data_IF_248418574015
#
_entry.id   IF_248418574015
#
_cell.length_a   1.000
_cell.length_b   1.000
_cell.length_c   1.000
_cell.angle_alpha   90.00
_cell.angle_beta   90.00
_cell.angle_gamma   90.00
#
_symmetry.space_group_name_H-M   'P 1'
#
loop_
_entity.id
_entity.type
_entity.pdbx_description
1 polymer ?
#
# COMPACT_ATOMS: atom_id res chain seq x y z
N UNK A 1 69.04 15.03 15.26
CA UNK A 1 67.72 15.40 14.06
C UNK A 1 67.16 14.04 14.45
N UNK A 2 65.87 14.35 14.41
CA UNK A 2 65.47 15.26 15.16
C UNK A 2 63.79 14.34 15.66
N UNK A 3 63.48 14.42 17.02
CA UNK A 3 62.16 14.19 17.91
C UNK A 3 60.84 15.41 17.12
N UNK A 4 60.18 13.98 16.93
CA UNK A 4 58.33 15.11 16.71
C UNK A 4 58.23 13.89 17.54
N UNK A 5 57.55 14.62 18.93
CA UNK A 5 56.46 13.88 19.96
C UNK A 5 55.20 14.75 19.38
N UNK A 6 53.98 13.82 18.90
CA UNK A 6 52.76 14.41 19.47
C UNK A 6 51.47 13.41 19.70
N UNK A 7 51.41 12.57 21.02
CA UNK A 7 50.32 12.88 21.67
C UNK A 7 49.03 13.41 20.64
N UNK A 8 48.17 12.53 20.32
CA UNK A 8 46.67 13.19 19.92
C UNK A 8 45.55 12.55 21.23
N UNK A 9 45.44 13.17 22.34
CA UNK A 9 44.21 13.35 23.15
C UNK A 9 42.96 13.16 22.13
N UNK A 10 42.33 12.12 22.83
CA UNK A 10 40.90 11.87 23.17
C UNK A 10 39.88 13.32 22.31
N UNK A 11 38.83 13.11 21.60
CA UNK A 11 37.96 14.14 20.98
C UNK A 11 36.51 12.97 21.43
N UNK A 12 36.09 13.16 22.55
CA UNK A 12 34.68 12.62 22.73
C UNK A 12 34.20 13.93 22.74
N UNK A 13 34.11 14.30 21.54
CA UNK A 13 32.82 15.57 20.73
C UNK A 13 31.37 14.91 21.40
N UNK A 14 30.91 15.75 22.48
CA UNK A 14 29.31 16.11 22.56
C UNK A 14 28.65 15.98 21.19
N UNK A 15 28.03 15.16 20.69
CA UNK A 15 27.21 15.90 20.25
C UNK A 15 25.99 16.03 20.96
N UNK A 16 25.40 16.84 21.18
CA UNK A 16 24.15 17.41 21.80
C UNK A 16 23.33 17.90 20.71
N UNK A 17 22.67 17.05 20.38
CA UNK A 17 21.37 16.71 19.16
C UNK A 17 20.71 17.79 20.00
N UNK A 18 20.48 19.02 19.76
CA UNK A 18 19.49 20.02 19.44
C UNK A 18 18.68 19.35 18.17
N UNK A 19 17.66 18.59 18.49
CA UNK A 19 16.41 18.53 18.47
C UNK A 19 15.46 19.90 17.79
N UNK A 20 16.38 20.65 17.24
CA UNK A 20 15.21 21.89 16.11
C UNK A 20 14.09 21.22 16.18
N UNK A 21 13.12 21.18 16.87
CA UNK A 21 11.74 20.72 16.46
C UNK A 21 10.94 21.99 15.20
N UNK A 22 11.03 21.20 14.26
CA UNK A 22 11.08 21.70 12.76
C UNK A 22 9.53 21.58 13.47
N UNK A 23 8.62 22.95 13.46
CA UNK A 23 7.15 23.51 13.30
C UNK A 23 6.58 22.30 12.06
N UNK A 24 6.12 21.46 12.47
CA UNK A 24 4.97 20.73 12.16
C UNK A 24 4.23 21.79 11.34
N UNK A 25 3.85 22.07 9.85
CA UNK A 25 3.12 22.87 9.59
C UNK A 25 1.68 22.75 9.78
N UNK A 26 0.59 22.48 10.67
CA UNK A 26 -0.43 22.20 10.78
C UNK A 26 -0.97 23.32 9.34
N UNK A 27 -1.39 22.56 8.46
CA UNK A 27 -2.35 22.65 7.13
C UNK A 27 -3.67 22.55 7.69
N UNK A 28 -4.08 23.95 7.68
CA UNK A 28 -5.82 24.50 7.54
C UNK A 28 -6.00 25.19 6.35
N UNK A 29 -6.72 24.50 5.73
CA UNK A 29 -7.80 25.04 4.91
C UNK A 29 -8.67 25.39 4.94
N UNK A 30 -8.82 26.79 4.10
CA UNK A 30 -10.50 27.47 4.28
C UNK A 30 -11.35 26.91 3.30
N UNK A 31 -12.49 26.95 3.75
CA UNK A 31 -13.55 26.25 2.65
C UNK A 31 -13.33 26.86 1.49
N UNK A 32 -12.93 28.17 1.15
CA UNK A 32 -13.20 29.13 -0.20
C UNK A 32 -11.96 28.86 -1.00
N UNK A 33 -11.04 28.09 -0.52
CA UNK A 33 -9.92 27.02 -1.05
C UNK A 33 -9.82 26.07 -2.30
N UNK A 34 -11.12 25.63 -1.86
CA UNK A 34 -11.29 24.25 -2.68
C UNK A 34 -11.58 24.43 -3.63
N UNK A 35 -10.60 24.89 -5.04
CA UNK A 35 -11.10 24.97 -6.71
C UNK A 35 -10.98 24.02 -7.36
N UNK A 36 -11.91 22.96 -7.16
CA UNK A 36 -12.42 21.91 -7.73
C UNK A 36 -12.77 22.60 -9.12
N UNK A 37 -12.30 21.23 -9.89
CA UNK A 37 -12.52 21.70 -11.71
C UNK A 37 -13.59 21.52 -11.89
N UNK A 38 -14.45 22.49 -13.20
CA UNK A 38 -15.69 22.81 -12.70
C UNK A 38 -16.31 21.79 -13.74
N UNK A 39 -15.39 20.81 -14.88
CA UNK A 39 -15.86 20.33 -16.05
C UNK A 39 -15.69 18.34 -15.67
N UNK A 40 -16.39 17.59 -15.90
CA UNK A 40 -16.40 16.15 -15.44
C UNK A 40 -16.35 15.57 -16.91
N UNK A 41 -15.57 14.65 -16.76
CA UNK A 41 -15.14 13.53 -15.20
C UNK A 41 -14.22 14.17 -14.83
N UNK A 42 -14.23 14.18 -13.44
CA UNK A 42 -13.68 14.30 -11.94
C UNK A 42 -12.47 13.54 -11.34
N UNK A 43 -12.84 12.45 -11.33
CA UNK A 43 -12.64 10.86 -11.01
C UNK A 43 -11.85 10.25 -11.95
N UNK A 44 -10.52 10.38 -11.42
CA UNK A 44 -9.54 8.66 -12.31
C UNK A 44 -9.63 8.92 -13.82
N UNK A 45 -10.23 9.78 -14.21
CA UNK A 45 -10.57 10.10 -16.11
C UNK A 45 -9.72 11.75 -16.33
N UNK A 46 -9.16 12.20 -15.75
CA UNK A 46 -8.36 13.38 -16.34
C UNK A 46 -7.73 13.25 -17.59
N UNK A 47 -8.12 14.38 -18.23
CA UNK A 47 -7.84 14.54 -19.58
C UNK A 47 -6.29 14.02 -20.34
N UNK A 48 -5.39 13.63 -19.41
CA UNK A 48 -3.94 12.60 -19.70
C UNK A 48 -4.45 11.53 -19.76
N UNK A 49 -5.74 11.08 -19.08
CA UNK A 49 -5.53 9.58 -18.28
C UNK A 49 -6.22 8.60 -19.75
N UNK A 50 -7.62 9.87 -19.88
CA UNK A 50 -8.54 9.52 -20.60
C UNK A 50 -8.16 9.04 -21.86
N UNK A 51 -7.38 10.20 -22.37
CA UNK A 51 -6.46 10.11 -23.70
C UNK A 51 -5.99 9.03 -23.56
N UNK A 52 -4.98 8.26 -22.55
CA UNK A 52 -4.58 7.01 -22.55
C UNK A 52 -5.10 5.98 -23.13
N UNK A 53 -6.31 5.78 -22.20
CA UNK A 53 -7.56 4.82 -22.18
C UNK A 53 -7.82 4.44 -23.62
N UNK A 54 -7.86 6.00 -24.43
CA UNK A 54 -8.77 5.87 -25.43
C UNK A 54 -7.54 5.17 -26.56
N UNK A 55 -6.32 5.34 -26.73
CA UNK A 55 -5.52 4.63 -26.99
C UNK A 55 -5.06 3.58 -26.99
N UNK A 56 -5.21 2.68 -25.70
CA UNK A 56 -5.29 1.45 -25.42
C UNK A 56 -6.59 0.83 -26.31
N UNK A 57 -7.85 1.60 -26.32
CA UNK A 57 -8.98 0.97 -27.28
C UNK A 57 -8.36 1.03 -28.94
N UNK A 58 -7.98 2.00 -29.14
CA UNK A 58 -7.74 2.38 -31.02
C UNK A 58 -6.51 1.09 -31.07
N UNK A 59 -5.65 0.51 -30.41
CA UNK A 59 -5.14 -0.21 -30.57
C UNK A 59 -5.40 -2.17 -30.37
N UNK A 60 -6.32 -1.81 -29.66
CA UNK A 60 -6.64 -3.13 -29.33
C UNK A 60 -6.46 -4.37 -28.34
N UNK A 61 -5.93 -3.26 -27.54
CA UNK A 61 -5.02 -3.82 -26.09
C UNK A 61 -5.87 -4.91 -25.61
N UNK A 62 -4.89 -6.09 -25.43
CA UNK A 62 -5.15 -7.07 -24.50
C UNK A 62 -6.49 -7.02 -23.51
N UNK A 63 -6.37 -5.92 -22.80
CA UNK A 63 -7.20 -5.50 -21.55
C UNK A 63 -8.41 -4.83 -22.39
N UNK A 64 -8.74 -4.05 -23.04
CA UNK A 64 -9.33 -3.62 -23.95
C UNK A 64 -10.31 -4.69 -24.14
N UNK A 65 -9.71 -5.13 -25.06
CA UNK A 65 -10.37 -6.49 -25.81
C UNK A 65 -11.26 -7.07 -24.83
N UNK A 66 -10.54 -7.33 -23.50
CA UNK A 66 -11.41 -8.27 -22.50
C UNK A 66 -12.71 -7.37 -21.89
N UNK A 67 -11.71 -6.14 -21.65
CA UNK A 67 -13.55 -5.83 -21.03
C UNK A 67 -14.46 -5.31 -21.83
N UNK A 68 -14.16 -5.40 -23.40
CA UNK A 68 -15.62 -5.27 -24.46
C UNK A 68 -16.27 -6.86 -24.57
N UNK A 69 -15.05 -7.85 -24.45
CA UNK A 69 -16.11 -9.03 -24.15
C UNK A 69 -16.63 -9.41 -23.06
N UNK A 70 -16.18 -9.09 -21.94
CA UNK A 70 -17.19 -8.83 -20.55
C UNK A 70 -17.99 -8.34 -21.25
N UNK A 71 -18.58 -7.09 -21.53
CA UNK A 71 -19.89 -6.26 -21.45
C UNK A 71 -20.42 -6.94 -23.07
N UNK A 72 -20.03 -7.46 -23.60
CA UNK A 72 -20.81 -7.74 -25.05
C UNK A 72 -21.44 -9.09 -25.26
N UNK A 73 -20.93 -9.69 -23.82
CA UNK A 73 -21.52 -10.73 -24.03
C UNK A 73 -21.94 -10.92 -22.38
N UNK A 74 -22.53 -9.97 -21.63
CA UNK A 74 -23.38 -9.41 -20.99
C UNK A 74 -22.95 -10.24 -19.47
N UNK A 75 -22.19 -10.56 -19.35
CA UNK A 75 -21.24 -11.15 -18.39
C UNK A 75 -21.41 -10.31 -16.79
N UNK A 76 -22.00 -10.55 -15.67
CA UNK A 76 -21.95 -10.05 -14.80
C UNK A 76 -20.86 -9.57 -13.98
N UNK A 77 -20.79 -8.21 -13.65
CA UNK A 77 -19.73 -7.62 -13.24
C UNK A 77 -20.02 -7.44 -11.79
N UNK A 78 -19.26 -7.75 -10.60
CA UNK A 78 -19.67 -7.19 -9.12
C UNK A 78 -19.37 -6.03 -9.10
N UNK A 79 -19.02 -5.16 -9.88
CA UNK A 79 -18.83 -3.58 -10.44
C UNK A 79 -19.45 -3.30 -11.35
N UNK A 80 -21.17 -3.50 -12.02
CA UNK A 80 -21.05 -3.05 -13.23
C UNK A 80 -21.61 -1.78 -13.30
N UNK A 81 -21.70 -0.88 -12.31
CA UNK A 81 -21.50 0.52 -12.61
C UNK A 81 -20.12 1.20 -13.05
N UNK A 82 -19.35 0.81 -12.18
CA UNK A 82 -17.82 0.67 -12.92
C UNK A 82 -17.67 0.13 -14.23
N UNK A 83 -17.48 -0.68 -14.72
CA UNK A 83 -17.24 -1.54 -15.89
C UNK A 83 -17.94 -0.97 -16.97
N UNK A 84 -19.24 -0.94 -16.71
CA UNK A 84 -20.44 -0.15 -17.63
C UNK A 84 -19.88 1.39 -18.28
N UNK A 85 -19.67 2.45 -16.98
CA UNK A 85 -19.01 3.81 -17.34
C UNK A 85 -18.05 3.52 -17.74
N UNK A 86 -16.85 2.83 -17.63
CA UNK A 86 -15.64 2.95 -18.35
C UNK A 86 -15.84 2.52 -19.68
N UNK A 87 -16.39 1.57 -20.03
CA UNK A 87 -16.23 0.86 -21.48
C UNK A 87 -17.33 2.49 -22.03
N UNK A 88 -18.39 2.33 -21.32
CA UNK A 88 -18.99 3.67 -22.25
C UNK A 88 -18.31 4.74 -22.78
N UNK A 89 -17.70 5.13 -21.37
CA UNK A 89 -16.35 6.23 -22.28
C UNK A 89 -15.63 6.22 -22.65
N UNK A 90 -15.08 4.95 -23.28
CA UNK A 90 -14.01 4.94 -23.57
C UNK A 90 -14.79 4.38 -25.53
N UNK A 91 -15.85 3.54 -25.57
CA UNK A 91 -16.44 3.51 -26.58
C UNK A 91 -17.20 4.62 -27.66
N UNK A 92 -17.33 5.95 -26.60
CA UNK A 92 -18.79 6.42 -26.82
C UNK A 92 -19.99 5.46 -27.48
N UNK A 93 -20.09 4.42 -26.35
CA UNK A 93 -21.50 4.11 -26.35
C UNK A 93 -22.40 4.59 -24.81
N UNK A 94 -23.41 5.32 -25.23
CA UNK A 94 -24.57 5.80 -24.49
C UNK A 94 -25.08 4.42 -24.46
N UNK A 95 -25.47 3.57 -24.76
CA UNK A 95 -26.25 2.80 -24.08
C UNK A 95 -25.20 2.07 -22.59
N UNK A 96 -24.24 1.46 -22.78
CA UNK A 96 -23.27 1.46 -21.78
C UNK A 96 -23.83 2.58 -20.60
N UNK A 97 -23.88 3.34 -20.77
CA UNK A 97 -23.52 4.61 -20.22
C UNK A 97 -24.89 4.96 -19.21
N UNK A 98 -25.83 5.01 -20.06
CA UNK A 98 -27.10 4.76 -19.47
C UNK A 98 -27.58 3.59 -18.46
N UNK A 99 -27.02 2.38 -18.82
CA UNK A 99 -27.14 0.82 -18.07
C UNK A 99 -26.37 1.42 -16.61
N UNK A 100 -25.04 1.92 -16.48
CA UNK A 100 -24.41 2.62 -15.56
C UNK A 100 -24.61 3.41 -14.77
N UNK A 101 -25.61 3.83 -15.70
CA UNK A 101 -27.08 4.60 -14.41
C UNK A 101 -27.86 4.24 -14.00
N UNK A 102 -28.38 3.09 -14.34
CA UNK A 102 -29.62 2.21 -13.70
C UNK A 102 -29.05 1.32 -12.73
N UNK A 103 -27.85 1.15 -12.97
CA UNK A 103 -26.99 0.17 -11.80
C UNK A 103 -26.48 1.03 -10.63
N UNK A 104 -26.29 2.17 -10.59
CA UNK A 104 -25.83 2.93 -9.71
C UNK A 104 -27.08 3.74 -8.82
N UNK A 105 -28.70 3.41 -9.50
CA UNK A 105 -29.46 3.73 -8.90
C UNK A 105 -30.04 2.50 -8.21
N UNK A 106 -29.82 0.77 -8.56
CA UNK A 106 -30.74 0.05 -8.42
C UNK A 106 -29.92 -0.19 -6.84
N UNK A 107 -28.53 -0.19 -6.78
CA UNK A 107 -27.71 -0.07 -5.46
C UNK A 107 -27.27 1.10 -4.86
N UNK A 108 -28.38 2.14 -4.43
CA UNK A 108 -27.65 3.24 -3.34
C UNK A 108 -27.10 2.96 -2.40
N UNK A 109 -26.91 1.95 -1.85
CA UNK A 109 -25.84 1.46 -0.85
C UNK A 109 -24.18 1.69 -1.29
N UNK A 110 -23.72 1.37 -2.81
CA UNK A 110 -22.53 1.52 -3.27
C UNK A 110 -22.56 2.91 -3.11
N UNK A 111 -22.16 4.15 -2.33
CA UNK A 111 -21.58 5.27 -2.81
C UNK A 111 -20.48 5.05 -3.80
N UNK A 112 -19.58 4.73 -3.63
CA UNK A 112 -18.24 4.49 -4.68
C UNK A 112 -18.63 4.62 -5.68
N UNK A 113 -19.47 3.81 -6.56
CA UNK A 113 -20.09 3.40 -7.75
C UNK A 113 -21.06 4.43 -8.14
N UNK A 114 -22.06 4.72 -7.57
CA UNK A 114 -22.82 6.50 -8.00
C UNK A 114 -21.78 7.69 -7.56
N UNK A 115 -20.96 7.66 -6.83
CA UNK A 115 -20.24 8.30 -7.13
C UNK A 115 -19.22 8.66 -8.86
N UNK A 116 -18.57 7.57 -9.32
CA UNK A 116 -17.75 7.33 -10.69
C UNK A 116 -19.07 7.52 -11.43
N UNK A 117 -20.62 7.07 -11.81
CA UNK A 117 -21.30 7.28 -12.64
C UNK A 117 -21.75 8.46 -12.55
N UNK A 118 -22.20 8.81 -11.37
CA UNK A 118 -22.57 10.56 -11.51
C UNK A 118 -21.31 11.21 -12.60
N UNK A 119 -20.14 10.93 -12.29
CA UNK A 119 -18.88 11.74 -12.69
C UNK A 119 -18.80 11.45 -14.23
N UNK A 120 -18.89 10.27 -14.76
CA UNK A 120 -18.50 9.94 -15.59
C UNK A 120 -19.75 10.43 -16.35
N UNK A 121 -20.94 9.87 -16.28
CA UNK A 121 -22.04 10.00 -17.21
C UNK A 121 -22.96 10.98 -17.35
N UNK A 122 -22.32 12.21 -16.58
CA UNK A 122 -23.27 13.45 -17.07
C UNK A 122 -23.87 14.02 -17.95
N UNK A 123 -23.51 13.66 -19.47
CA UNK A 123 -24.40 13.70 -20.78
C UNK A 123 -25.30 12.80 -20.97
N UNK A 124 -25.21 11.97 -20.11
CA UNK A 124 -26.60 10.69 -20.49
C UNK A 124 -27.33 11.07 -19.24
N UNK A 125 -27.06 11.88 -18.06
CA UNK A 125 -28.05 12.03 -16.99
C UNK A 125 -29.87 12.23 -17.31
N UNK A 126 -30.26 12.34 -16.74
CA UNK A 126 -31.95 13.16 -16.93
C UNK A 126 -31.61 14.00 -15.34
N UNK A 127 -32.40 14.86 -15.76
CA UNK A 127 -32.80 15.71 -14.01
C UNK A 127 -33.23 14.70 -13.40
N UNK A 128 -33.77 13.73 -13.22
CA UNK A 128 -34.57 13.21 -11.98
C UNK A 128 -33.59 12.37 -11.59
N UNK A 129 -32.60 11.44 -12.71
CA UNK A 129 -31.64 10.45 -12.41
C UNK A 129 -30.50 11.25 -11.61
N UNK A 130 -30.16 12.73 -11.96
CA UNK A 130 -29.41 13.60 -11.45
C UNK A 130 -29.47 14.10 -10.26
N UNK A 131 -30.90 14.28 -9.93
CA UNK A 131 -31.32 14.68 -8.22
C UNK A 131 -31.31 13.48 -7.34
N UNK A 132 -31.62 12.27 -7.95
CA UNK A 132 -31.68 10.71 -6.96
C UNK A 132 -30.08 10.36 -6.42
N UNK A 133 -29.18 10.79 -7.62
CA UNK A 133 -27.96 10.52 -7.52
C UNK A 133 -27.33 11.41 -6.57
N UNK A 134 -27.79 12.81 -6.64
CA UNK A 134 -26.94 14.28 -5.91
C UNK A 134 -27.24 13.42 -4.35
N UNK A 135 -28.95 12.93 -4.03
CA UNK A 135 -29.05 12.79 -2.63
C UNK A 135 -28.75 11.51 -2.19
N UNK A 136 -28.13 10.80 -2.79
CA UNK A 136 -27.50 9.29 -2.32
C UNK A 136 -26.24 10.00 -2.21
N UNK A 137 -25.72 10.55 -2.93
CA UNK A 137 -24.32 11.47 -2.63
C UNK A 137 -24.11 12.05 -1.70
N UNK A 138 -24.97 13.05 -1.35
CA UNK A 138 -25.36 14.04 -0.47
C UNK A 138 -25.57 13.25 1.28
N UNK A 139 -26.78 12.49 1.05
CA UNK A 139 -26.94 11.44 2.51
C UNK A 139 -25.27 11.06 3.39
N UNK A 140 -24.27 10.30 2.07
CA UNK A 140 -23.04 9.74 2.31
C UNK A 140 -22.20 10.95 3.26
N UNK A 141 -22.50 12.19 2.93
CA UNK A 141 -21.98 13.62 3.28
C UNK A 141 -22.14 13.65 4.79
N UNK A 142 -23.20 13.32 5.02
CA UNK A 142 -23.90 13.28 6.81
C UNK A 142 -23.02 12.69 7.53
N UNK A 143 -22.46 11.66 7.58
CA UNK A 143 -21.87 10.78 8.49
C UNK A 143 -20.53 11.80 8.63
N UNK A 144 -20.20 12.43 9.64
CA UNK A 144 -19.50 13.17 10.36
C UNK A 144 -17.77 12.45 10.76
N UNK A 145 -17.75 11.38 10.97
CA UNK A 145 -16.51 10.21 11.19
C UNK A 145 -16.88 9.19 10.44
N UNK A 146 -15.84 8.98 9.52
CA UNK A 146 -15.83 7.84 8.56
C UNK A 146 -15.08 6.62 9.28
N UNK A 147 -15.91 5.48 9.20
CA UNK A 147 -14.91 4.26 10.35
C UNK A 147 -13.82 3.70 9.71
N UNK A 148 -13.52 3.64 8.90
CA UNK A 148 -12.33 3.03 8.23
C UNK A 148 -11.73 4.18 6.75
N UNK A 149 -10.86 3.45 5.72
CA UNK A 149 -10.62 4.12 4.74
C UNK A 149 -11.75 4.29 3.49
N UNK A 150 -12.14 2.74 3.28
CA UNK A 150 -12.88 2.88 2.37
C UNK A 150 -13.84 3.79 2.42
N UNK A 151 -14.69 4.27 3.92
CA UNK A 151 -15.49 5.15 4.26
C UNK A 151 -15.33 6.64 4.14
N UNK A 152 -14.11 6.95 4.28
CA UNK A 152 -13.61 8.51 3.95
C UNK A 152 -13.13 8.41 2.34
N UNK A 153 -13.29 7.24 1.49
CA UNK A 153 -13.00 7.18 0.45
C UNK A 153 -14.03 7.51 -0.29
N UNK A 154 -15.57 6.99 0.28
CA UNK A 154 -16.54 7.07 -0.12
C UNK A 154 -17.16 8.62 0.10
N UNK A 155 -17.06 9.13 1.30
CA UNK A 155 -17.32 10.20 1.07
C UNK A 155 -16.76 11.57 0.66
N UNK A 156 -15.05 10.89 -0.16
CA UNK A 156 -14.36 12.00 -0.54
C UNK A 156 -15.01 12.17 -2.22
N UNK A 157 -15.29 11.33 -2.62
CA UNK A 157 -15.41 10.96 -3.82
C UNK A 157 -16.73 11.55 -3.89
N UNK A 158 -17.26 11.40 -2.90
CA UNK A 158 -19.26 12.41 -3.35
C UNK A 158 -18.92 13.79 -3.21
N UNK A 159 -17.88 13.97 -2.06
CA UNK A 159 -17.51 15.65 -2.01
C UNK A 159 -17.51 16.24 -3.19
N UNK A 160 -16.21 15.90 -4.07
CA UNK A 160 -15.46 15.86 -4.75
C UNK A 160 -16.34 16.53 -6.34
N UNK A 161 -17.39 15.29 -6.68
CA UNK A 161 -18.22 15.12 -7.31
C UNK A 161 -19.21 15.90 -7.49
N UNK A 162 -20.27 16.29 -6.57
CA UNK A 162 -20.91 17.60 -5.68
C UNK A 162 -20.27 18.93 -5.52
N UNK A 163 -19.42 19.10 -5.74
CA UNK A 163 -18.36 20.64 -5.55
C UNK A 163 -18.88 21.37 -6.73
N UNK A 164 -20.12 20.94 -7.59
CA UNK A 164 -20.32 21.59 -8.79
C UNK A 164 -21.86 22.24 -8.57
N UNK A 165 -22.34 21.01 -7.68
CA UNK A 165 -24.00 21.12 -7.35
C UNK A 165 -24.30 21.47 -6.25
N UNK A 166 -23.87 20.78 -5.08
CA UNK A 166 -23.92 21.48 -3.74
C UNK A 166 -22.34 22.01 -3.14
N UNK A 167 -22.15 23.20 -2.90
CA UNK A 167 -20.83 23.58 -2.84
C UNK A 167 -20.54 23.51 -1.56
N UNK A 168 -21.45 23.96 -0.86
CA UNK A 168 -21.47 24.22 0.69
C UNK A 168 -20.99 22.98 1.11
N UNK A 169 -22.15 21.87 1.34
CA UNK A 169 -21.69 20.77 1.52
C UNK A 169 -20.86 19.59 1.16
N UNK A 170 -20.19 19.81 -0.03
CA UNK A 170 -19.20 19.24 -0.74
C UNK A 170 -17.82 20.01 0.30
N UNK A 171 -17.58 21.40 0.60
CA UNK A 171 -16.87 21.86 1.06
C UNK A 171 -16.03 21.57 2.07
N UNK A 172 -17.29 21.82 3.00
CA UNK A 172 -17.95 21.78 4.39
C UNK A 172 -17.44 20.03 4.87
N UNK A 173 -17.54 18.82 4.06
CA UNK A 173 -17.21 17.47 3.69
C UNK A 173 -15.73 17.54 3.09
N UNK A 174 -15.18 17.74 2.49
CA UNK A 174 -13.54 18.05 2.34
C UNK A 174 -12.82 18.29 2.75
N UNK A 175 -13.22 19.78 3.59
CA UNK A 175 -12.49 20.46 5.09
C UNK A 175 -12.63 19.55 6.14
N UNK A 176 -13.65 18.72 6.38
CA UNK A 176 -13.49 17.55 7.86
C UNK A 176 -12.50 16.56 7.45
N UNK A 177 -12.95 15.91 6.23
CA UNK A 177 -12.10 14.77 5.52
C UNK A 177 -10.51 15.43 5.60
N UNK A 178 -9.91 16.35 4.99
CA UNK A 178 -9.11 16.65 5.09
C UNK A 178 -8.02 17.05 6.90
N UNK A 179 -8.77 18.09 6.95
CA UNK A 179 -8.41 18.71 8.73
C UNK A 179 -8.38 17.63 9.76
N UNK A 180 -9.50 16.89 10.04
CA UNK A 180 -9.88 16.34 11.06
C UNK A 180 -9.32 14.97 10.91
N UNK A 181 -10.19 13.77 9.67
CA UNK A 181 -10.11 12.82 9.38
C UNK A 181 -8.19 11.98 9.43
N UNK A 182 -7.65 13.06 7.85
CA UNK A 182 -6.80 12.95 7.69
C UNK A 182 -5.43 13.67 8.70
N UNK A 183 -5.81 14.99 8.72
CA UNK A 183 -4.11 15.39 9.24
C UNK A 183 -4.27 15.53 10.93
N UNK A 184 -5.28 14.90 11.25
CA UNK A 184 -5.32 15.54 12.90
C UNK A 184 -5.51 13.41 13.32
N UNK A 185 -5.85 12.90 12.72
CA UNK A 185 -6.04 11.48 12.83
C UNK A 185 -5.15 10.19 12.30
N UNK A 186 -5.89 9.75 11.18
CA UNK A 186 -4.84 9.06 9.98
C UNK A 186 -3.37 9.19 9.81
N UNK A 187 -3.02 10.36 9.27
CA UNK A 187 -1.90 10.46 9.01
C UNK A 187 -0.64 10.38 10.35
N UNK A 188 -0.41 10.96 11.42
CA UNK A 188 -0.34 10.74 12.61
C UNK A 188 -0.25 9.15 12.81
N UNK A 189 -1.28 8.40 12.74
CA UNK A 189 -1.65 6.91 13.31
C UNK A 189 -0.47 6.09 12.09
N UNK A 190 -0.66 6.43 11.21
CA UNK A 190 0.30 5.66 10.11
C UNK A 190 1.46 5.92 10.01
N UNK A 191 2.43 7.29 10.11
CA UNK A 191 3.48 7.85 11.14
C UNK A 191 3.67 7.29 11.96
N UNK A 192 3.02 7.05 13.24
CA UNK A 192 3.45 6.59 14.22
C UNK A 192 3.43 4.64 14.26
N UNK A 193 2.58 4.17 12.83
CA UNK A 193 2.76 2.61 12.48
C UNK A 193 1.20 2.09 13.75
N UNK A 194 0.69 2.65 14.24
CA UNK A 194 -0.32 3.18 15.43
C UNK A 194 -1.19 2.63 14.66
N UNK A 195 -1.47 2.52 13.16
CA UNK A 195 -2.67 2.06 12.30
C UNK A 195 -1.48 1.70 10.86
N UNK A 196 -2.00 0.42 10.82
CA UNK A 196 -1.59 0.01 9.38
C UNK A 196 -2.45 -0.13 8.69
N UNK A 197 -2.26 -0.12 7.03
CA UNK A 197 -3.46 -0.04 5.94
C UNK A 197 -2.89 -1.48 5.49
N UNK A 198 -4.07 -2.53 5.86
CA UNK A 198 -4.38 -3.66 4.88
C UNK A 198 -3.84 -3.73 3.95
N UNK A 199 -3.43 -4.84 2.62
CA UNK A 199 -3.61 -4.53 1.59
C UNK A 199 -4.50 -4.85 0.61
N UNK A 200 -5.50 -5.09 1.05
CA UNK A 200 -7.16 -4.69 0.86
C UNK A 200 -7.59 -3.45 0.60
N UNK A 201 -7.30 -2.59 1.38
CA UNK A 201 -7.08 -0.90 2.01
C UNK A 201 -6.29 -0.18 1.03
N UNK A 202 -5.52 -0.96 0.22
CA UNK A 202 -4.68 -0.04 -0.68
C UNK A 202 -5.85 0.72 -1.81
N UNK A 203 -6.57 -0.12 -2.88
CA UNK A 203 -7.10 0.43 -3.34
C UNK A 203 -7.74 1.67 -2.69
N UNK A 204 -8.69 1.87 -1.52
CA UNK A 204 -9.78 2.41 -1.32
C UNK A 204 -8.65 3.80 -0.60
N UNK A 205 -7.57 3.90 -0.48
CA UNK A 205 -6.73 4.42 -0.31
C UNK A 205 -6.10 5.82 -1.20
N UNK A 206 -5.72 4.38 -2.71
CA UNK A 206 -5.22 5.38 -3.42
C UNK A 206 -6.66 6.02 -4.52
N UNK A 207 -7.30 5.27 -4.06
CA UNK A 207 -8.52 6.15 -4.77
C UNK A 207 -8.97 7.36 -4.16
N UNK A 208 -8.99 7.86 -2.86
CA UNK A 208 -8.91 9.00 -1.96
C UNK A 208 -7.73 9.39 -2.57
N UNK A 209 -6.26 9.38 -2.44
CA UNK A 209 -5.46 10.37 -2.70
C UNK A 209 -5.60 10.97 -3.86
N UNK A 210 -5.74 9.78 -5.28
CA UNK A 210 -5.85 10.96 -6.40
C UNK A 210 -7.00 11.42 -6.34
N UNK A 211 -8.65 11.37 -5.80
CA UNK A 211 -9.33 12.23 -5.87
C UNK A 211 -8.92 13.44 -4.79
N UNK A 212 -8.03 13.76 -4.39
CA UNK A 212 -8.20 15.00 -3.42
C UNK A 212 -6.52 15.40 -4.87
N UNK A 213 -5.66 14.52 -4.95
CA UNK A 213 -4.59 15.22 -5.14
C UNK A 213 -5.23 16.35 -7.12
N UNK A 214 -5.91 14.91 -8.02
CA UNK A 214 -6.05 15.43 -9.30
C UNK A 214 -6.98 16.65 -9.28
N UNK A 215 -7.80 16.73 -7.93
CA UNK A 215 -8.89 17.94 -7.62
C UNK A 215 -8.82 18.89 -6.88
N UNK A 216 -7.90 18.88 -6.01
CA UNK A 216 -7.35 19.84 -4.52
C UNK A 216 -6.21 20.39 -5.01
N UNK A 217 -5.17 19.79 -5.88
CA UNK A 217 -3.95 19.78 -6.05
C UNK A 217 -3.14 19.76 -4.88
N UNK A 218 -3.64 18.36 -3.47
CA UNK A 218 -2.87 18.37 -2.31
C UNK A 218 -2.60 17.41 -2.52
N UNK A 219 -1.48 17.02 -1.96
CA UNK A 219 -0.80 15.82 -1.56
C UNK A 219 -0.72 15.53 -0.44
N UNK A 220 -1.95 14.29 0.01
CA UNK A 220 -1.94 14.39 1.71
C UNK A 220 -0.96 13.37 2.03
N UNK A 221 -0.12 12.79 1.40
CA UNK A 221 1.44 11.59 1.35
C UNK A 221 2.39 12.47 2.54
N UNK A 222 2.32 13.70 2.18
CA UNK A 222 3.33 14.62 2.62
C UNK A 222 3.11 14.58 4.70
N UNK A 223 1.84 14.76 4.86
CA UNK A 223 1.73 14.03 6.28
C UNK A 223 2.44 12.70 7.18
N UNK A 224 2.31 11.99 5.95
CA UNK A 224 3.07 10.80 6.41
C UNK A 224 4.31 10.13 5.34
N UNK A 225 5.30 10.87 5.16
CA UNK A 225 6.13 10.88 3.88
C UNK A 225 6.85 9.63 4.22
N UNK A 226 7.50 8.97 5.16
CA UNK A 226 8.21 7.83 5.26
C UNK A 226 7.31 6.59 4.97
N UNK A 227 5.93 6.47 5.71
CA UNK A 227 5.32 5.28 5.41
C UNK A 227 5.12 5.39 4.04
N UNK A 228 4.89 6.44 3.37
CA UNK A 228 4.03 6.52 1.32
C UNK A 228 5.58 5.82 1.03
N UNK A 229 6.69 6.38 1.44
CA UNK A 229 8.18 6.25 0.47
C UNK A 229 8.42 4.65 0.61
N UNK A 230 8.27 4.23 1.62
CA UNK A 230 8.38 2.74 2.04
C UNK A 230 7.16 1.62 1.70
N UNK A 231 5.89 1.95 1.43
CA UNK A 231 5.15 1.62 0.93
C UNK A 231 4.91 0.31 -0.50
N UNK A 232 5.87 0.84 -1.28
CA UNK A 232 5.83 0.12 -2.56
C UNK A 232 6.34 -1.32 -2.48
N UNK A 233 8.10 -0.69 -1.44
CA UNK A 233 8.36 -1.80 -1.36
C UNK A 233 7.38 -3.17 0.01
N UNK A 234 6.88 -2.46 0.76
CA UNK A 234 6.06 -3.44 1.68
C UNK A 234 5.32 -4.19 0.91
N UNK A 235 4.24 -3.84 -0.40
CA UNK A 235 3.07 -4.10 -0.99
C UNK A 235 3.62 -5.51 -1.54
N UNK A 236 4.96 -5.04 -2.55
CA UNK A 236 5.99 -5.98 -3.47
C UNK A 236 6.20 -7.35 -2.08
N UNK A 237 6.88 -7.45 -0.90
CA UNK A 237 6.97 -8.49 0.10
C UNK A 237 5.93 -9.01 0.15
N UNK A 238 4.90 -8.26 0.31
CA UNK A 238 3.95 -9.21 0.84
C UNK A 238 2.78 -10.41 -0.05
N UNK A 239 3.24 -10.67 -1.02
CA UNK A 239 2.88 -11.45 -1.53
C UNK A 239 3.77 -12.82 -1.34
N UNK A 240 2.49 -13.89 -1.21
CA UNK A 240 3.65 -15.51 -1.21
C UNK A 240 4.53 -16.00 -2.08
N UNK A 241 5.66 -16.15 -2.13
CA UNK A 241 6.18 -16.42 -3.10
C UNK A 241 5.59 -17.23 -4.50
N UNK A 242 4.85 -18.69 -4.38
CA UNK A 242 4.23 -19.36 -5.30
C UNK A 242 2.68 -19.08 -5.91
N UNK A 243 2.66 -18.40 -6.95
CA UNK A 243 1.28 -18.45 -7.33
C UNK A 243 0.24 -19.23 -7.48
N UNK A 244 -1.45 -19.05 -7.45
CA UNK A 244 -2.03 -19.26 -7.35
C UNK A 244 -2.65 -19.34 -9.16
N UNK A 245 -3.09 -21.00 -8.92
CA UNK A 245 -3.09 -21.32 -10.22
C UNK A 245 -4.76 -21.20 -10.35
N UNK A 246 -5.66 -20.16 -11.42
CA UNK A 246 -6.96 -20.13 -11.69
C UNK A 246 -6.97 -20.84 -13.18
N UNK A 247 -8.63 -20.90 -13.65
CA UNK A 247 -8.77 -21.49 -14.63
C UNK A 247 -8.26 -20.30 -15.85
N UNK A 248 -8.55 -19.15 -15.25
CA UNK A 248 -8.27 -17.87 -16.16
C UNK A 248 -6.64 -17.56 -16.10
N UNK A 249 -6.53 -17.02 -15.03
CA UNK A 249 -4.91 -16.38 -14.68
C UNK A 249 -4.27 -17.13 -13.56
N UNK A 250 -2.85 -16.46 -13.17
CA UNK A 250 -2.04 -16.78 -12.17
C UNK A 250 -3.05 -15.52 -11.13
N UNK A 251 -2.29 -15.51 -9.95
CA UNK A 251 -3.01 -14.68 -8.93
C UNK A 251 -1.55 -14.11 -8.20
N UNK A 252 -0.87 -13.70 -7.37
CA UNK A 252 -0.17 -13.34 -5.97
C UNK A 252 -1.37 -13.46 -5.08
N UNK A 253 -0.83 -14.16 -4.31
CA UNK A 253 -1.54 -14.45 -2.98
C UNK A 253 -1.03 -13.65 -1.99
N UNK A 254 -1.69 -11.73 -1.50
CA UNK A 254 -1.27 -11.34 -0.31
C UNK A 254 -1.18 -12.09 0.95
N UNK A 255 -0.26 -11.72 1.63
CA UNK A 255 -0.26 -12.21 3.24
C UNK A 255 -1.41 -11.94 3.99
N UNK A 256 -1.44 -12.75 4.92
CA UNK A 256 -3.20 -12.67 5.33
C UNK A 256 -2.57 -13.20 6.91
N UNK A 257 -3.58 -12.59 7.88
CA UNK A 257 -3.24 -12.71 9.56
C UNK A 257 -2.97 -14.17 9.67
N UNK A 258 -4.64 -14.95 9.00
CA UNK A 258 -4.82 -16.76 9.46
C UNK A 258 -4.14 -16.87 8.30
N UNK A 259 -3.62 -18.43 8.41
CA UNK A 259 -3.89 -19.57 7.06
C UNK A 259 -4.46 -19.91 6.72
N UNK A 260 -5.34 -19.34 6.17
CA UNK A 260 -7.15 -19.89 5.71
C UNK A 260 -6.92 -19.48 4.06
N UNK A 261 -7.20 -20.30 3.67
CA UNK A 261 -8.26 -20.61 2.04
C UNK A 261 -7.68 -19.37 1.02
N UNK A 262 -7.07 -19.26 0.31
CA UNK A 262 -6.88 -18.40 -1.03
C UNK A 262 -7.91 -17.74 -1.57
N UNK A 263 -8.27 -16.39 -1.31
CA UNK A 263 -9.26 -15.43 -1.35
C UNK A 263 -8.81 -14.48 -2.68
N UNK A 264 -9.51 -15.03 -3.58
CA UNK A 264 -8.83 -14.67 -5.62
C UNK A 264 -9.38 -13.22 -5.31
N UNK A 265 -10.57 -12.66 -4.50
CA UNK A 265 -11.65 -11.63 -4.43
C UNK A 265 -10.37 -10.61 -3.90
N UNK A 266 -10.03 -10.89 -2.71
CA UNK A 266 -8.83 -10.07 -2.20
C UNK A 266 -7.31 -9.96 -2.74
N UNK A 267 -7.03 -11.15 -3.28
CA UNK A 267 -5.72 -10.83 -4.27
C UNK A 267 -6.26 -9.73 -5.60
N UNK A 268 -7.35 -9.87 -6.00
CA UNK A 268 -7.60 -9.04 -6.98
C UNK A 268 -7.78 -7.51 -6.83
N UNK A 269 -8.40 -7.09 -5.12
CA UNK A 269 -8.32 -6.02 -4.54
C UNK A 269 -6.76 -5.40 -4.02
N UNK A 270 -5.95 -6.05 -3.97
CA UNK A 270 -4.42 -5.90 -3.69
C UNK A 270 -3.85 -5.50 -4.72
N UNK A 271 -4.32 -6.61 -6.00
CA UNK A 271 -3.34 -6.26 -7.45
C UNK A 271 -4.03 -4.32 -7.60
N UNK A 272 -4.91 -4.49 -7.77
CA UNK A 272 -6.23 -3.41 -8.13
C UNK A 272 -5.69 -1.95 -7.48
N UNK A 273 -5.33 -2.35 -6.01
CA UNK A 273 -4.50 -1.18 -5.09
C UNK A 273 -3.31 -1.09 -5.75
N UNK A 274 -2.52 -1.98 -5.67
CA UNK A 274 -0.78 -1.77 -6.33
C UNK A 274 -0.89 -1.16 -7.29
N UNK A 275 -1.66 -1.53 -8.48
CA UNK A 275 -1.65 -0.43 -10.19
C UNK A 275 -1.93 0.83 -9.70
N UNK A 276 -2.77 1.03 -8.37
CA UNK A 276 -3.55 2.54 -8.73
C UNK A 276 -2.73 3.06 -7.81
N UNK A 277 -2.22 2.34 -6.85
CA UNK A 277 -0.28 3.27 -6.21
C UNK A 277 0.50 3.65 -7.50
N UNK A 278 0.86 2.56 -8.30
CA UNK A 278 2.22 2.96 -8.92
C UNK A 278 1.46 3.86 -10.32
N UNK A 279 0.25 3.88 -10.32
CA UNK A 279 -0.45 4.93 -11.16
C UNK A 279 -0.55 6.58 -10.69
N UNK A 280 -0.56 6.60 -9.14
CA UNK A 280 0.10 7.79 -8.63
C UNK A 280 1.49 8.44 -7.78
N UNK A 281 2.00 7.16 -7.78
CA UNK A 281 3.66 7.78 -7.72
C UNK A 281 4.46 6.51 -8.42
N UNK A 282 5.08 7.12 -9.92
CA UNK A 282 5.52 6.14 -10.60
C UNK A 282 6.91 6.34 -10.87
N UNK A 283 7.46 7.48 -9.93
CA UNK A 283 9.02 8.58 -9.84
C UNK A 283 10.42 7.53 -9.11
N UNK A 284 9.50 6.79 -7.88
CA UNK A 284 10.04 6.81 -6.85
C UNK A 284 10.23 5.04 -7.56
N UNK A 285 11.73 4.67 -6.95
CA UNK A 285 12.72 3.16 -7.03
C UNK A 285 11.60 1.86 -6.46
N UNK A 286 11.03 2.21 -5.13
CA UNK A 286 10.61 1.05 -4.89
C UNK A 286 9.30 0.41 -5.73
N UNK A 287 8.83 1.86 -6.34
CA UNK A 287 7.23 1.70 -7.14
C UNK A 287 7.87 1.23 -8.57
N UNK A 288 9.00 1.72 -8.69
CA UNK A 288 9.24 1.02 -10.21
C UNK A 288 9.48 -0.72 -10.39
N UNK A 289 10.30 -1.11 -8.99
CA UNK A 289 10.27 -2.13 -8.72
C UNK A 289 9.10 -3.41 -8.92
N UNK A 290 8.14 -2.30 -8.14
CA UNK A 290 6.51 -2.89 -7.91
C UNK A 290 5.89 -2.86 -9.36
N UNK A 291 6.12 -2.03 -10.25
CA UNK A 291 5.72 -1.90 -11.52
C UNK A 291 6.33 -2.78 -12.56
N UNK A 292 7.54 -3.14 -12.50
CA UNK A 292 8.01 -4.58 -12.66
C UNK A 292 7.12 -5.52 -12.58
N UNK A 293 7.08 -6.15 -11.31
CA UNK A 293 6.45 -6.79 -11.07
C UNK A 293 4.45 -7.36 -11.68
N UNK A 294 4.00 -5.89 -11.44
CA UNK A 294 2.64 -6.00 -11.86
C UNK A 294 2.48 -6.39 -13.57
N UNK A 295 3.77 -5.61 -14.27
CA UNK A 295 3.29 -5.74 -15.61
C UNK A 295 3.13 -6.92 -16.17
N UNK A 296 3.38 -8.32 -15.21
CA UNK A 296 3.59 -9.33 -16.04
C UNK A 296 2.34 -9.93 -16.64
N UNK A 297 2.03 -10.14 -18.01
CA UNK A 297 0.94 -10.73 -19.08
C UNK A 297 0.38 -12.19 -18.27
N UNK A 298 1.40 -13.18 -17.60
CA UNK A 298 0.54 -14.19 -16.74
C UNK A 298 -0.27 -13.52 -15.29
N UNK A 299 -0.26 -12.60 -14.82
CA UNK A 299 -1.37 -12.12 -13.83
C UNK A 299 -1.95 -10.77 -14.43
N UNK A 300 -2.00 -11.01 -15.55
CA UNK A 300 -3.08 -9.71 -16.41
C UNK A 300 -4.89 -10.69 -15.33
N UNK A 301 -4.95 -9.19 -14.28
CA UNK A 301 -6.47 -9.63 -13.89
C UNK A 301 -8.10 -9.84 -15.17
N UNK A 302 -7.71 -10.98 -15.09
CA UNK A 302 -9.23 -11.77 -16.21
C UNK A 302 -10.53 -11.55 -15.85
N UNK A 303 -10.68 -11.63 -14.48
CA UNK A 303 -12.01 -11.90 -14.17
C UNK A 303 -12.98 -10.85 -14.54
N UNK A 304 -14.40 -10.82 -14.16
CA UNK A 304 -14.99 -9.59 -14.42
C UNK A 304 -15.23 -8.94 -13.12
N UNK A 305 -14.63 -8.93 -11.99
CA UNK A 305 -14.26 -8.15 -11.08
C UNK A 305 -12.61 -7.19 -11.80
N UNK A 306 -12.06 -7.87 -11.95
CA UNK A 306 -10.75 -7.10 -12.00
C UNK A 306 -10.33 -6.54 -13.15
N UNK A 307 -10.94 -6.76 -14.01
CA UNK A 307 -10.44 -6.59 -15.39
C UNK A 307 -10.89 -5.01 -15.59
N UNK A 308 -11.95 -4.42 -15.26
CA UNK A 308 -12.01 -2.91 -15.28
C UNK A 308 -10.97 -2.16 -14.52
N UNK A 309 -10.74 -2.47 -13.64
CA UNK A 309 -9.42 -1.94 -12.98
C UNK A 309 -7.82 -2.27 -13.71
N UNK A 310 -7.96 -3.89 -14.03
CA UNK A 310 -6.90 -3.86 -15.18
C UNK A 310 -6.10 -2.82 -16.29
N UNK A 311 -7.70 -2.39 -16.80
CA UNK A 311 -7.92 -1.59 -17.72
C UNK A 311 -7.29 0.03 -16.93
N UNK A 312 -8.40 0.45 -16.22
CA UNK A 312 -8.31 2.57 -15.74
C UNK A 312 -7.22 2.44 -15.10
N UNK A 313 -6.04 1.11 -14.34
CA UNK A 313 -4.75 1.79 -13.36
C UNK A 313 -3.74 1.65 -14.07
N UNK A 314 -3.43 0.48 -14.71
CA UNK A 314 -2.34 -0.20 -15.33
C UNK A 314 -1.86 0.41 -15.90
N UNK A 315 -0.54 0.95 -16.22
CA UNK A 315 -0.10 1.50 -17.60
C UNK A 315 0.89 1.12 -18.01
N UNK A 316 0.91 0.42 -19.01
CA UNK A 316 2.46 -0.41 -19.91
C UNK A 316 3.34 0.72 -20.40
N UNK A 317 3.28 1.72 -20.47
CA UNK A 317 4.04 3.30 -20.42
C UNK A 317 4.66 3.75 -19.66
N UNK A 318 4.42 3.52 -18.43
CA UNK A 318 5.73 3.10 -17.64
C UNK A 318 6.67 2.67 -17.15
N UNK A 319 8.13 2.56 -17.78
CA UNK A 319 8.68 1.95 -17.49
C UNK A 319 9.35 1.44 -15.49
N UNK A 320 8.80 -0.17 -15.65
CA UNK A 320 9.38 -0.60 -14.80
C UNK A 320 10.53 -1.70 -14.44
N UNK A 321 11.18 -1.70 -13.46
CA UNK A 321 12.45 -2.13 -13.06
C UNK A 321 12.21 -3.59 -12.98
N UNK A 322 13.43 -4.28 -13.23
CA UNK A 322 13.13 -5.34 -12.64
C UNK A 322 13.30 -6.04 -10.89
N UNK A 323 12.23 -6.54 -10.82
CA UNK A 323 11.86 -6.75 -8.92
C UNK A 323 13.32 -7.60 -8.66
N UNK A 324 13.93 -8.40 -9.57
CA UNK A 324 14.85 -9.45 -9.00
C UNK A 324 16.31 -8.39 -8.32
N UNK A 325 16.05 -7.18 -8.63
CA UNK A 325 16.87 -6.50 -7.73
C UNK A 325 16.23 -5.76 -6.81
N UNK A 326 15.15 -5.45 -6.59
CA UNK A 326 14.48 -5.39 -5.11
C UNK A 326 15.00 -6.31 -3.94
N UNK A 327 15.26 -5.14 -2.57
CA UNK A 327 15.67 -5.72 -1.33
C UNK A 327 14.76 -7.07 -1.02
N UNK A 328 15.13 -8.27 -0.50
CA UNK A 328 14.67 -9.46 -0.21
C UNK A 328 13.63 -9.12 1.09
N UNK A 329 14.33 -8.21 2.05
CA UNK A 329 13.42 -8.04 2.92
C UNK A 329 12.71 -6.67 3.28
N UNK A 330 12.35 -6.23 4.11
CA UNK A 330 11.38 -5.16 4.66
C UNK A 330 10.97 -5.17 6.07
N UNK A 331 11.34 -4.21 7.02
CA UNK A 331 11.20 -4.23 8.47
C UNK A 331 10.62 -2.71 8.66
N UNK A 332 9.35 -2.56 8.79
CA UNK A 332 8.91 -1.50 9.08
C UNK A 332 8.99 -1.25 11.07
N UNK A 333 9.98 -0.62 11.10
CA UNK A 333 10.64 0.15 12.35
C UNK A 333 9.37 0.75 13.22
N UNK A 334 8.14 1.36 12.63
CA UNK A 334 6.81 2.01 13.16
C UNK A 334 5.90 0.52 13.54
N UNK A 335 5.72 -0.29 12.74
CA UNK A 335 4.69 -0.86 12.89
C UNK A 335 5.20 -2.45 14.05
N UNK A 336 6.56 -2.19 13.89
CA UNK A 336 7.01 -3.69 14.21
C UNK A 336 6.53 -4.50 13.48
N UNK A 337 6.95 -4.37 12.25
CA UNK A 337 6.13 -5.67 11.20
C UNK A 337 7.49 -6.10 10.26
N UNK A 338 8.71 -7.53 10.35
CA UNK A 338 9.15 -7.91 9.20
C UNK A 338 8.70 -8.62 8.44
N UNK A 339 9.25 -8.37 7.39
CA UNK A 339 8.93 -9.67 5.94
C UNK A 339 9.95 -9.84 5.59
N UNK A 340 10.48 -11.08 4.49
CA UNK A 340 11.61 -11.32 4.34
C UNK A 340 11.25 -12.48 3.50
N UNK A 341 12.44 -12.99 2.35
CA UNK A 341 12.04 -13.75 1.38
C UNK A 341 13.75 -13.96 1.44
N UNK A 342 13.82 -15.61 0.48
CA UNK A 342 15.36 -16.29 0.28
C UNK A 342 15.90 -15.81 -1.28
N UNK A 343 14.79 -15.37 -2.09
CA UNK A 343 14.94 -15.49 -3.61
C UNK A 343 13.98 -14.64 -4.04
N UNK A 344 13.22 -14.08 -5.75
CA UNK A 344 11.98 -13.63 -6.21
C UNK A 344 11.56 -14.92 -7.10
N UNK A 345 12.36 -16.20 -6.53
CA UNK A 345 11.46 -17.07 -7.40
C UNK A 345 10.29 -17.98 -6.59
N UNK A 346 9.70 -18.95 -7.51
CA UNK A 346 8.23 -19.10 -6.60
C UNK A 346 8.91 -20.50 -5.32
N UNK A 347 10.12 -20.77 -5.14
CA UNK A 347 10.37 -21.38 -4.40
C UNK A 347 10.91 -21.28 -3.73
N UNK A 348 10.80 -19.92 -3.30
CA UNK A 348 12.18 -18.80 -2.53
C UNK A 348 10.98 -19.41 -1.22
N UNK A 349 11.80 -19.19 0.28
CA UNK A 349 11.17 -19.85 1.30
C UNK A 349 11.08 -17.74 1.64
N UNK A 350 9.89 -17.69 2.20
CA UNK A 350 9.42 -16.08 2.83
C UNK A 350 8.46 -16.51 3.83
N UNK A 351 8.87 -15.28 5.02
CA UNK A 351 8.78 -15.22 6.25
C UNK A 351 8.09 -13.93 6.96
N UNK A 352 6.71 -13.56 7.74
CA UNK A 352 7.02 -12.90 8.29
C UNK A 352 6.37 -12.52 9.82
N UNK A 353 6.78 -12.01 10.32
CA UNK A 353 6.78 -11.61 11.63
C UNK A 353 5.90 -10.25 12.06
N UNK A 354 4.86 -10.46 12.31
CA UNK A 354 4.09 -9.36 12.50
C UNK A 354 2.57 -10.02 13.83
N UNK A 355 2.52 -8.85 14.60
CA UNK A 355 1.67 -8.83 15.73
C UNK A 355 1.87 -10.24 16.49
N UNK A 356 3.53 -10.03 16.87
CA UNK A 356 3.93 -10.89 17.82
C UNK A 356 4.36 -12.92 17.21
N UNK A 357 3.33 -12.94 15.54
CA UNK A 357 3.41 -14.11 15.17
C UNK A 357 4.14 -14.09 13.72
N UNK A 358 4.98 -15.11 14.05
CA UNK A 358 5.84 -15.90 12.71
C UNK A 358 5.06 -16.70 11.74
N UNK A 359 4.77 -16.31 10.56
CA UNK A 359 4.19 -17.48 9.86
C UNK A 359 5.50 -17.64 8.61
N UNK A 360 5.77 -18.41 8.00
CA UNK A 360 6.71 -19.00 6.60
C UNK A 360 5.86 -19.81 5.95
N UNK A 361 6.32 -19.11 4.65
CA UNK A 361 6.03 -20.04 3.52
C UNK A 361 7.27 -20.70 3.18
N UNK A 362 6.87 -22.32 2.85
CA UNK A 362 8.49 -22.97 2.38
C UNK A 362 8.25 -24.04 1.50
N UNK A 363 8.44 -24.58 0.68
CA UNK A 363 7.92 -26.08 0.19
C UNK A 363 6.31 -25.55 -0.23
N UNK A 364 6.05 -24.13 -0.54
CA UNK A 364 4.53 -24.37 -1.20
C UNK A 364 3.57 -24.57 -0.19
N UNK A 365 3.79 -24.01 0.63
CA UNK A 365 3.31 -24.53 2.40
C UNK A 365 2.81 -23.20 3.35
N UNK A 366 2.23 -22.53 3.72
CA UNK A 366 2.31 -21.65 4.73
C UNK A 366 2.15 -22.43 6.25
N UNK A 367 2.59 -22.44 7.17
CA UNK A 367 2.97 -22.40 8.13
C UNK A 367 3.02 -21.04 9.72
N UNK A 368 2.39 -21.51 10.51
CA UNK A 368 2.83 -20.44 11.69
C UNK A 368 3.55 -21.19 12.98
N UNK A 369 4.76 -20.33 13.25
CA UNK A 369 5.59 -20.86 13.91
C UNK A 369 5.65 -20.22 15.19
N UNK A 370 5.58 -21.38 16.24
CA UNK A 370 5.54 -20.47 17.58
C UNK A 370 7.22 -20.30 17.99
N UNK A 371 6.82 -19.03 18.52
CA UNK A 371 8.50 -18.37 18.58
C UNK A 371 8.93 -19.16 19.95
N UNK A 372 8.61 -19.65 21.15
CA UNK A 372 9.06 -20.37 22.42
C UNK A 372 9.41 -21.47 21.82
N UNK A 373 11.04 -21.72 21.89
CA UNK A 373 12.14 -23.28 21.56
C UNK A 373 11.98 -23.41 19.95
N UNK A 374 11.47 -22.29 19.37
CA UNK A 374 12.03 -22.47 17.48
C UNK A 374 13.43 -22.29 17.39
N UNK A 375 13.96 -23.24 16.84
CA UNK A 375 15.59 -22.65 16.10
C UNK A 375 15.43 -21.35 14.98
N UNK A 376 16.96 -21.00 15.16
CA UNK A 376 16.80 -20.27 14.37
C UNK A 376 16.48 -20.46 12.77
N UNK A 377 16.02 -19.28 11.68
CA UNK A 377 15.40 -19.79 10.61
C UNK A 377 16.04 -18.62 9.87
N UNK A 378 17.34 -19.42 8.63
CA UNK A 378 17.59 -18.82 7.48
C UNK A 378 17.15 -18.49 6.55
N UNK A 379 16.47 -17.23 6.20
CA UNK A 379 15.46 -17.15 4.37
C UNK A 379 17.23 -16.24 3.76
N UNK A 380 18.03 -16.90 2.79
CA UNK A 380 18.39 -16.44 1.82
C UNK A 380 19.83 -15.88 2.74
N UNK A 381 19.67 -14.48 2.72
CA UNK A 381 20.90 -14.11 3.55
C UNK A 381 20.52 -13.67 4.78
N UNK A 382 19.26 -13.48 5.43
CA UNK A 382 18.62 -13.28 6.10
C UNK A 382 18.63 -14.12 7.46
N UNK A 383 19.00 -14.02 9.31
CA UNK A 383 18.48 -15.28 9.72
C UNK A 383 17.43 -14.15 10.69
N UNK A 384 16.20 -14.38 11.33
CA UNK A 384 15.65 -14.44 11.80
C UNK A 384 15.61 -15.75 12.92
N UNK A 385 15.87 -15.05 14.08
CA UNK A 385 16.19 -15.49 15.30
C UNK A 385 14.86 -15.76 16.58
N UNK A 386 13.84 -16.44 16.88
CA UNK A 386 13.25 -16.37 17.97
C UNK A 386 14.09 -16.17 19.03
N UNK A 387 14.06 -15.34 20.20
CA UNK A 387 14.46 -15.25 21.40
C UNK A 387 14.01 -16.11 22.26
N UNK A 388 15.05 -16.85 23.20
CA UNK A 388 14.65 -17.91 24.61
C UNK A 388 13.95 -16.58 25.75
N UNK A 389 13.50 -16.82 26.30
CA UNK A 389 13.18 -16.13 27.73
C UNK A 389 13.79 -17.04 28.73
N UNK A 390 14.89 -16.74 29.28
CA UNK A 390 15.29 -15.42 29.29
C UNK A 390 16.05 -15.41 27.79
N UNK A 391 16.54 -14.25 27.59
CA UNK A 391 17.10 -13.95 26.03
C UNK A 391 18.87 -13.96 26.23
N UNK A 392 19.32 -15.20 26.17
CA UNK A 392 20.67 -15.40 26.02
C UNK A 392 21.12 -17.25 24.90
N UNK A 393 21.60 -16.27 23.82
CA UNK A 393 21.88 -17.02 22.91
C UNK A 393 23.20 -16.70 22.08
N UNK A 394 23.77 -17.52 20.91
CA UNK A 394 24.41 -17.81 20.42
C UNK A 394 23.82 -17.80 19.23
N UNK A 395 24.17 -17.42 18.05
CA UNK A 395 23.48 -17.71 16.64
C UNK A 395 24.80 -17.99 15.73
N UNK A 396 24.60 -19.04 15.01
CA UNK A 396 25.76 -19.01 14.36
C UNK A 396 24.91 -18.13 12.69
N UNK A 397 26.01 -17.07 12.40
CA UNK A 397 25.91 -16.12 11.44
C UNK A 397 26.51 -15.97 9.84
N UNK A 398 26.70 -17.59 9.93
CA UNK A 398 27.81 -17.76 8.39
C UNK A 398 26.82 -17.50 7.24
N UNK A 399 27.67 -17.05 6.11
CA UNK A 399 27.18 -16.65 4.94
C UNK A 399 25.20 -15.56 5.27
N UNK A 400 25.18 -15.03 6.34
CA UNK A 400 24.23 -13.96 6.63
C UNK A 400 24.73 -12.75 6.38
N UNK A 401 23.97 -11.96 5.98
CA UNK A 401 24.08 -10.08 5.94
C UNK A 401 23.48 -9.19 6.74
N UNK A 402 22.00 -10.21 7.18
CA UNK A 402 20.83 -9.23 7.93
C UNK A 402 21.03 -10.17 9.17
N UNK A 403 20.42 -9.94 10.71
CA UNK A 403 20.26 -10.68 11.09
C UNK A 403 18.92 -9.84 12.40
N UNK A 404 17.72 -10.62 12.63
CA UNK A 404 16.52 -9.99 13.33
C UNK A 404 16.09 -10.95 13.84
N UNK A 405 16.37 -10.60 15.51
CA UNK A 405 16.04 -11.18 16.65
C UNK A 405 14.81 -11.03 16.74
N UNK A 406 13.62 -11.83 17.48
CA UNK A 406 12.07 -11.64 17.28
C UNK A 406 11.50 -11.78 18.71
N UNK A 407 10.23 -11.77 18.97
CA UNK A 407 9.80 -12.07 20.21
C UNK A 407 10.37 -11.56 21.68
N UNK A 408 11.19 -10.23 21.32
CA UNK A 408 12.03 -9.64 22.81
C UNK A 408 10.78 -8.73 23.12
N UNK A 409 11.10 -8.48 24.45
CA UNK A 409 10.27 -6.92 24.98
C UNK A 409 10.80 -6.24 24.52
N UNK A 410 9.35 -5.09 24.49
CA UNK A 410 9.73 -3.90 24.34
C UNK A 410 10.36 -2.99 24.43
N UNK A 411 11.46 -2.36 24.28
CA UNK A 411 12.10 -1.57 24.74
C UNK A 411 13.09 -1.96 25.61
N UNK A 412 13.30 -3.12 25.81
CA UNK A 412 14.21 -3.96 26.89
C UNK A 412 15.57 -3.64 26.49
N UNK A 413 16.96 -3.53 27.40
CA UNK A 413 17.79 -3.53 26.69
C UNK A 413 18.40 -5.00 26.33
N UNK A 414 19.72 -5.07 25.24
CA UNK A 414 20.26 -6.45 24.61
C UNK A 414 21.68 -6.31 24.24
N UNK A 415 22.74 -6.70 24.94
CA UNK A 415 23.96 -6.63 24.69
C UNK A 415 23.80 -7.85 23.63
N UNK A 416 24.65 -7.25 22.44
CA UNK A 416 24.99 -7.63 21.17
C UNK A 416 26.60 -7.61 20.98
N UNK A 417 26.99 -9.16 20.60
CA UNK A 417 28.40 -8.85 20.92
C UNK A 417 28.85 -9.84 19.54
N UNK A 418 29.23 -9.09 18.13
CA UNK A 418 29.67 -9.56 16.90
C UNK A 418 30.93 -10.27 16.94
N UNK A 419 31.54 -9.80 18.00
CA UNK A 419 33.34 -10.22 18.14
C UNK A 419 34.20 -10.28 19.27
N UNK A 420 35.43 -10.46 19.87
CA UNK A 420 35.95 -10.15 20.67
C UNK A 420 36.23 -8.83 21.59
N UNK A 421 35.63 -8.10 20.72
CA UNK A 421 35.25 -6.49 21.15
C UNK A 421 34.11 -6.26 22.33
N UNK A 422 34.11 -4.84 22.52
CA UNK A 422 33.16 -4.65 23.28
C UNK A 422 31.73 -4.50 23.12
N UNK A 423 30.84 -5.16 24.02
CA UNK A 423 29.44 -5.39 23.33
C UNK A 423 29.12 -3.88 23.34
N UNK A 424 27.92 -3.94 21.91
CA UNK A 424 27.35 -3.03 21.56
C UNK A 424 25.64 -3.13 22.64
N UNK A 425 24.62 -2.36 22.93
CA UNK A 425 23.84 -2.53 23.47
C UNK A 425 23.00 -1.99 22.75
N UNK A 426 21.70 -2.60 22.36
CA UNK A 426 20.50 -2.20 21.94
C UNK A 426 18.89 -2.20 22.70
N UNK A 427 17.97 -1.27 22.28
CA UNK A 427 16.78 -1.56 22.79
C UNK A 427 16.13 -2.40 21.71
N UNK A 428 15.41 -3.83 22.21
CA UNK A 428 13.89 -3.85 20.96
C UNK A 428 13.03 -3.06 20.59
N UNK A 429 13.38 -2.28 19.27
CA UNK A 429 12.25 -2.21 18.62
C UNK A 429 10.52 -2.23 18.83
N UNK A 430 9.93 -1.52 18.12
CA UNK A 430 8.24 -1.97 17.64
C UNK A 430 8.14 -3.39 17.51
N UNK A 431 6.86 -4.19 17.90
CA UNK A 431 6.72 -5.36 17.78
C UNK A 431 8.15 -6.57 18.23
N UNK A 432 8.69 -6.12 19.00
CA UNK A 432 10.30 -6.80 20.33
C UNK A 432 11.16 -6.98 18.98
N UNK A 433 11.05 -6.38 18.26
CA UNK A 433 12.43 -6.82 16.93
C UNK A 433 13.73 -6.22 17.41
N UNK A 434 14.72 -6.78 17.32
CA UNK A 434 15.78 -6.19 16.96
C UNK A 434 16.92 -6.65 16.09
N UNK A 435 17.14 -5.68 15.11
CA UNK A 435 17.80 -5.55 13.57
C UNK A 435 18.99 -5.19 13.89
N UNK A 436 20.24 -5.97 13.19
CA UNK A 436 21.85 -6.24 13.14
C UNK A 436 22.22 -6.37 11.99
N UNK A 437 23.00 -5.21 11.38
CA UNK A 437 23.20 -5.56 10.38
C UNK A 437 25.24 -5.95 10.31
N UNK A 438 25.37 -7.31 10.29
CA UNK A 438 27.20 -7.78 9.85
C UNK A 438 28.12 -7.20 8.88
N UNK A 439 27.68 -5.86 8.24
CA UNK A 439 28.45 -5.49 7.20
C UNK A 439 29.11 -6.30 6.69
N UNK A 440 30.43 -6.14 5.41
CA UNK A 440 30.50 -7.01 4.74
C UNK A 440 31.67 -8.16 5.10
N UNK A 441 32.05 -7.73 6.50
CA UNK A 441 32.95 -8.90 6.86
C UNK A 441 32.22 -9.89 7.38
N UNK A 442 32.42 -11.44 6.83
CA UNK A 442 32.06 -12.38 7.40
C UNK A 442 32.29 -12.88 8.90
N UNK A 443 30.63 -13.12 9.38
CA UNK A 443 30.87 -13.41 10.90
C UNK A 443 30.40 -14.47 10.99
N UNK A 444 31.11 -15.33 12.10
CA UNK A 444 30.81 -16.56 12.23
C UNK A 444 29.64 -16.64 13.49
N UNK A 445 29.86 -15.74 14.31
CA UNK A 445 28.85 -16.09 15.46
C UNK A 445 28.17 -14.74 16.06
N UNK A 446 27.08 -14.74 16.58
CA UNK A 446 25.94 -13.44 17.46
C UNK A 446 26.04 -13.75 18.76
N UNK A 447 26.40 -13.18 19.60
CA UNK A 447 26.00 -13.41 20.87
C UNK A 447 24.89 -12.28 21.53
N UNK A 448 24.06 -12.75 22.07
CA UNK A 448 22.85 -11.98 22.62
C UNK A 448 22.73 -12.31 23.85
N UNK A 449 22.45 -11.18 25.22
CA UNK A 449 22.23 -11.15 26.31
C UNK A 449 21.38 -10.55 26.47
N UNK A 450 20.01 -10.37 27.31
CA UNK A 450 19.37 -9.51 28.22
C UNK A 450 20.27 -8.56 29.26
N UNK A 451 19.99 -7.61 29.42
CA UNK A 451 20.76 -6.33 30.02
C UNK A 451 19.44 -6.83 31.66
N UNK A 452 20.18 -7.62 32.47
CA UNK A 452 19.55 -7.46 34.05
C UNK A 452 19.83 -6.00 34.57
N UNK A 453 18.29 -5.32 34.75
CA UNK A 453 17.99 -3.92 35.78
C UNK A 453 18.27 -4.03 37.10
#
# INVERSE_FOLDING_TARGET
>A
MTQYKSMYLSRRALLVSLAAAIPKRAFSIEAEDFGVLPDHPRLFLEPRRLRLLQRERQRQSIRWLMLQALIENKKASPEPGLALALYGRLANDTSSLRAAIERALENPADVRQAAIVFDWCQAELTEDQSEKLISILEQSLRDTHPTGISSARNQTLAAVVLAGHREQPAGEALKRLINKWWTAETAPALESGRRTVRHEEMLALYELLHAMRDNLKLDLREAAGDFFAELPQACLLDYYPRPYKAPENLYYIPHAEKAVDYDLHRAELARAGDLCLVAYEANNRPAQFLQGWLMRDSFLMRSPFGIAYELLWANPYIPGLSYHHAPLFFHDKRAGRLVVRSAWDENAVWACYENRRLQVFQEGRLSEVRLSGAEPLKVGEVLLAPAPSPAVMTLNSEGVKEVFIVGLELGRQYEVRLDENKPSTFAAGQGGILHVSLDEEPRTWIKLREVRQ
#
